data_IF_509959552382
#
_entry.id   IF_509959552382
#
_cell.length_a   1.000
_cell.length_b   1.000
_cell.length_c   1.000
_cell.angle_alpha   90.00
_cell.angle_beta   90.00
_cell.angle_gamma   90.00
#
_symmetry.space_group_name_H-M   'P 1'
#
loop_
_entity.id
_entity.type
_entity.pdbx_description
1 polymer ?
#
# COMPACT_ATOMS: atom_id res chain seq x y z
N UNK A 1 -2.16 -20.53 17.84
CA UNK A 1 -1.77 -21.03 16.56
C UNK A 1 -2.20 -20.10 15.72
N UNK A 2 -1.13 -20.21 14.50
CA UNK A 2 -0.72 -19.48 13.44
C UNK A 2 -1.51 -20.42 12.09
N UNK A 3 -2.31 -20.03 11.54
CA UNK A 3 -2.78 -20.38 9.86
C UNK A 3 -2.15 -19.98 9.02
N UNK A 4 -1.25 -19.95 8.33
CA UNK A 4 -0.99 -19.93 6.91
C UNK A 4 -2.13 -19.82 5.55
N UNK A 5 -2.53 -18.91 5.13
CA UNK A 5 -3.37 -19.47 3.14
C UNK A 5 -2.38 -18.62 2.53
N UNK A 6 -2.01 -19.53 1.33
CA UNK A 6 -1.56 -18.87 -0.05
C UNK A 6 -2.43 -19.46 -1.05
N UNK A 7 -2.23 -19.02 -2.41
CA UNK A 7 -2.37 -19.48 -3.55
C UNK A 7 -1.24 -20.44 -4.53
N UNK A 8 -0.68 -20.88 -3.64
CA UNK A 8 0.83 -21.71 -3.65
C UNK A 8 1.39 -22.52 -3.13
N UNK A 9 1.31 -24.06 -2.99
CA UNK A 9 2.61 -25.02 -2.40
C UNK A 9 3.39 -24.66 -2.35
N UNK A 10 3.85 -23.74 -3.10
CA UNK A 10 5.87 -23.17 -2.85
C UNK A 10 5.84 -21.69 -1.97
N UNK A 11 4.70 -20.98 -1.62
CA UNK A 11 4.81 -20.49 -0.93
C UNK A 11 5.58 -20.41 0.43
N UNK A 12 6.77 -20.11 0.89
CA UNK A 12 7.42 -20.49 2.06
C UNK A 12 6.96 -20.22 3.47
N UNK A 13 6.12 -19.19 3.65
CA UNK A 13 5.42 -18.59 4.65
C UNK A 13 4.25 -20.48 5.40
N UNK A 14 4.09 -21.04 4.45
CA UNK A 14 3.07 -22.22 4.75
C UNK A 14 3.70 -23.23 5.31
N UNK A 15 5.02 -23.51 5.34
CA UNK A 15 5.84 -24.06 5.95
C UNK A 15 6.13 -24.16 7.49
N UNK A 16 6.02 -22.62 7.59
CA UNK A 16 6.13 -22.04 9.16
C UNK A 16 5.44 -22.02 10.22
N UNK A 17 3.92 -22.10 9.04
CA UNK A 17 2.58 -22.28 10.10
C UNK A 17 2.24 -23.71 10.85
N UNK A 18 1.17 -23.55 11.76
CA UNK A 18 1.20 -24.49 12.35
C UNK A 18 0.18 -25.56 11.60
N UNK A 19 -0.84 -24.76 10.41
CA UNK A 19 -1.41 -25.12 9.32
C UNK A 19 -1.54 -24.67 8.54
N UNK A 20 -1.62 -24.89 7.23
CA UNK A 20 -2.08 -24.41 6.05
C UNK A 20 -3.51 -24.72 5.21
N UNK A 21 -3.99 -23.47 4.36
CA UNK A 21 -4.85 -24.16 3.04
C UNK A 21 -4.37 -23.29 1.85
N UNK A 22 -4.60 -24.10 0.79
CA UNK A 22 -4.56 -23.39 -0.63
C UNK A 22 -5.78 -22.62 -1.13
N UNK A 23 -5.58 -21.46 -1.50
CA UNK A 23 -6.54 -20.43 -1.62
C UNK A 23 -6.53 -20.56 -3.09
N UNK A 24 -8.10 -19.98 -3.91
CA UNK A 24 -7.71 -19.51 -5.07
C UNK A 24 -7.21 -18.20 -4.77
N UNK A 25 -7.04 -17.65 -5.79
CA UNK A 25 -6.64 -16.23 -6.37
C UNK A 25 -7.58 -15.31 -5.59
N UNK A 26 -6.98 -14.21 -5.37
CA UNK A 26 -7.63 -12.87 -4.61
C UNK A 26 -8.64 -12.51 -5.89
N UNK A 27 -8.74 -12.49 -7.04
CA UNK A 27 -9.68 -12.11 -7.81
C UNK A 27 -10.62 -12.98 -8.30
N UNK A 28 -10.66 -14.07 -7.63
CA UNK A 28 -12.19 -15.27 -8.28
C UNK A 28 -12.86 -14.66 -7.05
N UNK A 29 -14.48 -14.92 -7.99
CA UNK A 29 -15.22 -14.22 -6.77
C UNK A 29 -15.34 -15.33 -5.43
N UNK A 30 -15.28 -16.14 -5.41
CA UNK A 30 -15.47 -17.45 -4.23
C UNK A 30 -14.15 -17.18 -3.40
N UNK A 31 -13.22 -16.33 -3.36
CA UNK A 31 -12.41 -16.13 -2.16
C UNK A 31 -12.98 -15.42 -1.25
N UNK A 32 -13.66 -14.64 -0.43
CA UNK A 32 -13.69 -14.08 0.71
C UNK A 32 -14.45 -15.86 0.78
N UNK A 33 -15.80 -16.16 0.16
CA UNK A 33 -16.33 -16.78 0.98
C UNK A 33 -15.59 -18.31 1.65
N UNK A 34 -14.63 -18.83 0.71
CA UNK A 34 -13.99 -19.56 0.88
C UNK A 34 -13.22 -19.49 2.07
N UNK A 35 -12.85 -18.20 2.38
CA UNK A 35 -11.30 -17.79 3.13
C UNK A 35 -12.64 -17.98 4.75
N UNK A 36 -13.58 -17.66 4.77
CA UNK A 36 -14.73 -17.41 5.93
C UNK A 36 -15.19 -19.35 6.30
N UNK A 37 -14.84 -19.88 5.71
CA UNK A 37 -14.72 -21.56 5.43
C UNK A 37 -14.07 -22.23 6.31
N UNK A 38 -12.99 -21.41 5.79
CA UNK A 38 -11.53 -21.95 6.52
C UNK A 38 -11.38 -21.54 7.96
N UNK A 39 -11.79 -19.91 7.82
CA UNK A 39 -11.95 -19.74 9.58
C UNK A 39 -12.98 -20.06 10.27
N UNK A 40 -14.02 -20.42 10.00
CA UNK A 40 -14.98 -21.38 11.23
C UNK A 40 -14.85 -22.31 11.45
N UNK A 41 -13.84 -23.00 10.09
CA UNK A 41 -13.63 -24.70 10.49
C UNK A 41 -12.61 -24.62 11.22
N UNK A 42 -11.26 -23.52 11.49
CA UNK A 42 -10.66 -23.80 12.28
C UNK A 42 -10.44 -22.74 13.33
N UNK A 43 -11.56 -22.44 13.90
CA UNK A 43 -12.27 -21.47 15.04
C UNK A 43 -10.79 -20.03 14.89
N UNK A 44 -11.14 -19.49 13.93
CA UNK A 44 -10.07 -18.55 13.88
C UNK A 44 -10.67 -17.14 14.49
N UNK A 45 -9.94 -16.61 14.88
CA UNK A 45 -10.40 -15.47 16.44
C UNK A 45 -9.88 -14.04 15.34
N UNK A 46 -8.73 -14.76 14.49
CA UNK A 46 -8.13 -13.19 14.08
C UNK A 46 -7.33 -13.18 12.88
N UNK A 47 -7.93 -12.47 12.18
CA UNK A 47 -7.61 -12.44 10.76
C UNK A 47 -6.27 -11.25 10.23
N UNK A 48 -5.34 -11.57 9.67
CA UNK A 48 -4.27 -10.50 9.15
C UNK A 48 -3.68 -10.58 7.94
N UNK A 49 -3.92 -9.87 6.70
CA UNK A 49 -3.15 -9.75 5.77
C UNK A 49 -2.17 -9.00 5.07
N UNK A 50 -1.04 -9.12 4.52
CA UNK A 50 -0.20 -8.97 4.15
C UNK A 50 0.38 -8.01 2.74
N UNK A 51 -1.58 -8.08 1.83
CA UNK A 51 -1.16 -8.37 0.38
C UNK A 51 -2.30 -7.02 0.35
N UNK A 52 -1.73 -6.11 -0.45
CA UNK A 52 -2.61 -4.53 -0.03
C UNK A 52 -4.07 -4.85 -0.97
N UNK A 53 -4.60 -5.72 -2.33
CA UNK A 53 -5.44 -5.56 -2.69
C UNK A 53 -6.64 -6.37 -2.31
N UNK A 54 -5.79 -7.69 -0.99
CA UNK A 54 -6.75 -8.27 -0.18
C UNK A 54 -7.29 -7.70 1.31
N UNK A 55 -6.01 -6.53 1.31
CA UNK A 55 -6.93 -5.63 2.47
C UNK A 55 -7.82 -5.18 2.13
N UNK A 56 -8.10 -4.26 0.75
CA UNK A 56 -8.99 -3.55 0.05
C UNK A 56 -10.17 -4.59 0.12
N UNK A 57 -10.26 -5.93 0.01
CA UNK A 57 -11.57 -7.22 -0.05
C UNK A 57 -11.60 -7.37 1.11
N UNK A 58 -10.75 -7.59 1.73
CA UNK A 58 -11.32 -8.16 3.24
C UNK A 58 -12.01 -6.77 3.98
N UNK A 59 -11.41 -5.37 3.58
CA UNK A 59 -11.64 -4.76 4.69
C UNK A 59 -13.62 -4.07 3.88
N UNK A 60 -13.76 -4.19 2.95
CA UNK A 60 -14.81 -4.39 1.74
C UNK A 60 -16.02 -5.32 2.61
N UNK A 61 -15.32 -6.34 3.10
CA UNK A 61 -16.62 -7.57 3.62
C UNK A 61 -16.39 -7.82 5.17
N UNK A 62 -15.77 -6.44 5.96
CA UNK A 62 -15.63 -6.59 7.31
C UNK A 62 -16.68 -7.73 8.06
N UNK A 63 -17.89 -6.79 7.82
CA UNK A 63 -19.04 -7.35 8.78
C UNK A 63 -18.99 -8.95 8.50
N UNK A 64 -19.01 -9.34 7.53
CA UNK A 64 -19.03 -10.68 6.72
C UNK A 64 -18.19 -11.88 7.78
N UNK A 65 -16.78 -11.15 8.13
CA UNK A 65 -16.37 -11.84 9.05
C UNK A 65 -16.80 -11.47 10.56
N UNK A 66 -16.99 -10.17 11.17
CA UNK A 66 -17.49 -9.68 12.24
C UNK A 66 -18.79 -10.90 12.35
N UNK A 67 -19.06 -11.01 11.54
CA UNK A 67 -20.52 -11.98 12.05
C UNK A 67 -20.30 -13.67 11.95
N UNK A 68 -19.08 -14.09 11.89
CA UNK A 68 -19.02 -15.25 12.51
C UNK A 68 -17.31 -15.22 13.54
N UNK A 69 -17.26 -14.49 13.89
CA UNK A 69 -16.28 -14.38 15.58
C UNK A 69 -14.76 -13.81 14.76
N UNK A 70 -14.80 -13.95 13.66
CA UNK A 70 -13.33 -13.11 12.87
C UNK A 70 -13.23 -11.88 13.16
N UNK A 71 -12.00 -11.28 13.87
CA UNK A 71 -11.57 -9.27 13.91
C UNK A 71 -10.95 -9.61 12.76
N UNK A 72 -10.86 -8.83 11.41
CA UNK A 72 -9.53 -8.63 10.63
C UNK A 72 -8.81 -7.04 11.12
N UNK A 73 -7.58 -7.53 11.21
CA UNK A 73 -6.77 -6.43 11.87
C UNK A 73 -6.46 -5.71 10.39
N UNK A 74 -7.47 -4.74 10.40
CA UNK A 74 -7.10 -4.22 8.91
C UNK A 74 -7.53 -2.40 8.86
N UNK A 75 -7.73 -1.37 8.53
CA UNK A 75 -8.09 -0.35 8.93
C UNK A 75 -9.53 -0.44 8.10
N UNK A 76 -10.31 0.68 8.60
CA UNK A 76 -11.37 1.04 7.91
C UNK A 76 -11.56 1.25 6.60
N UNK A 77 -12.70 0.29 5.58
CA UNK A 77 -12.78 0.47 4.20
C UNK A 77 -12.08 1.78 3.58
N UNK A 78 -12.29 2.80 3.45
CA UNK A 78 -12.03 4.58 3.21
C UNK A 78 -10.65 4.23 3.07
N UNK A 79 -9.97 4.36 4.85
CA UNK A 79 -8.63 3.99 4.59
C UNK A 79 -7.89 3.54 4.03
N UNK A 80 -8.62 2.59 3.35
CA UNK A 80 -7.63 1.76 2.98
C UNK A 80 -7.56 1.74 1.86
N UNK A 81 -9.17 2.49 1.53
CA UNK A 81 -9.19 2.79 -0.60
C UNK A 81 -8.32 3.95 -0.73
N UNK A 82 -8.19 4.90 0.24
CA UNK A 82 -7.55 6.30 0.05
C UNK A 82 -5.45 5.75 0.16
N UNK A 83 -5.59 5.26 0.90
CA UNK A 83 -4.14 4.28 1.15
C UNK A 83 -3.40 3.44 -0.60
N UNK A 84 -4.68 2.59 -0.63
CA UNK A 84 -4.11 2.05 -1.93
C UNK A 84 -4.43 2.66 -3.27
N UNK A 85 -4.83 4.03 -3.60
CA UNK A 85 -4.97 5.16 -4.37
C UNK A 85 -3.72 6.16 -4.08
N UNK A 86 -2.67 5.99 -4.38
CA UNK A 86 -1.53 6.94 -4.45
C UNK A 86 -2.15 8.36 -4.98
N UNK A 87 -2.74 8.96 -6.21
CA UNK A 87 -3.35 9.93 -6.54
C UNK A 87 -4.50 10.42 -5.52
N UNK A 88 -5.46 10.00 -4.87
CA UNK A 88 -6.50 10.15 -4.04
C UNK A 88 -5.62 10.66 -2.82
N UNK A 89 -4.45 9.61 -2.44
CA UNK A 89 -3.90 10.35 -1.73
C UNK A 89 -3.12 11.42 -1.52
N UNK A 90 -2.86 11.79 -2.59
CA UNK A 90 -1.88 12.90 -2.94
C UNK A 90 -2.86 14.17 -2.67
N UNK A 91 -3.99 13.89 -3.31
CA UNK A 91 -5.25 15.30 -3.46
C UNK A 91 -5.54 15.38 -1.70
N UNK A 92 -5.76 13.81 -1.02
CA UNK A 92 -6.07 14.36 0.21
C UNK A 92 -4.99 14.83 1.33
N UNK A 93 -3.73 14.67 0.96
CA UNK A 93 -2.57 15.72 1.58
C UNK A 93 -2.85 16.50 1.11
N UNK A 94 -3.02 16.85 -0.16
CA UNK A 94 -2.86 18.58 -0.66
C UNK A 94 -4.06 19.13 0.16
N UNK A 95 -4.83 19.02 0.39
CA UNK A 95 -6.63 19.76 0.40
C UNK A 95 -6.65 19.49 2.33
N UNK A 96 -5.83 18.67 2.97
CA UNK A 96 -5.39 18.82 3.84
C UNK A 96 -4.27 19.82 4.75
N UNK A 97 -3.59 20.49 3.56
CA UNK A 97 -2.39 21.32 3.80
C UNK A 97 -1.08 20.44 3.96
N UNK A 98 -0.83 19.41 4.07
CA UNK A 98 -0.07 18.43 4.50
C UNK A 98 1.32 18.97 2.99
N UNK A 99 2.20 18.97 3.58
CA UNK A 99 3.09 18.86 2.12
C UNK A 99 3.13 17.24 1.25
N UNK A 100 3.58 17.43 0.05
CA UNK A 100 3.31 16.01 -0.59
C UNK A 100 3.83 16.21 -1.90
N UNK A 101 4.67 15.31 -2.52
CA UNK A 101 4.84 15.08 -4.06
C UNK A 101 4.33 15.64 -4.88
N UNK A 102 4.48 16.87 -5.73
CA UNK A 102 3.07 17.02 -7.01
C UNK A 102 2.97 15.76 -7.98
N UNK A 103 1.52 15.64 -7.62
CA UNK A 103 1.54 14.07 -8.62
C UNK A 103 0.27 14.81 -9.64
N UNK A 104 0.15 13.86 -10.88
CA UNK A 104 -0.83 14.59 -12.18
C UNK A 104 -0.86 12.85 -12.70
N UNK A 105 -2.34 13.03 -13.10
CA UNK A 105 -2.87 11.98 -14.18
C UNK A 105 -3.16 12.46 -15.47
N UNK A 106 -2.93 14.27 -15.71
CA UNK A 106 -2.97 14.73 -16.68
C UNK A 106 -1.75 14.41 -17.51
N UNK A 107 -1.56 14.20 -18.57
CA UNK A 107 0.34 14.57 -18.89
C UNK A 107 -0.03 16.31 -19.49
N UNK A 108 -1.30 16.57 -19.91
CA UNK A 108 -0.84 17.68 -20.48
C UNK A 108 -0.90 18.98 -19.01
N UNK A 109 -1.99 18.55 -17.96
CA UNK A 109 -1.56 19.59 -16.87
C UNK A 109 -0.13 19.57 -16.62
N UNK A 110 0.63 18.15 -16.29
CA UNK A 110 2.25 18.29 -16.26
C UNK A 110 2.66 19.14 -16.78
N UNK A 111 2.77 19.31 -18.44
CA UNK A 111 3.49 19.59 -19.63
C UNK A 111 3.51 21.30 -18.85
N UNK A 112 2.32 21.52 -18.69
CA UNK A 112 2.20 23.25 -18.28
C UNK A 112 2.77 23.76 -17.16
N UNK A 113 2.74 23.07 -16.33
CA UNK A 113 3.55 22.99 -14.82
C UNK A 113 4.86 23.01 -15.38
N UNK A 114 5.11 21.92 -16.07
CA UNK A 114 7.14 21.89 -16.69
C UNK A 114 7.27 23.19 -17.44
N UNK A 115 6.81 23.42 -18.36
CA UNK A 115 6.91 24.65 -18.84
C UNK A 115 6.57 26.17 -17.97
N UNK A 116 6.45 25.92 -16.86
CA UNK A 116 6.27 27.43 -16.32
C UNK A 116 7.28 27.16 -14.70
N UNK A 117 7.79 26.05 -15.20
CA UNK A 117 9.31 25.72 -13.96
C UNK A 117 8.60 25.57 -12.61
N UNK A 118 7.79 25.54 -12.54
CA UNK A 118 7.17 24.65 -10.91
C UNK A 118 7.37 23.38 -11.03
N UNK A 119 7.81 22.40 -11.77
CA UNK A 119 8.49 20.94 -11.78
C UNK A 119 9.20 20.73 -12.60
N UNK A 120 10.26 19.96 -12.41
CA UNK A 120 11.67 20.04 -12.91
C UNK A 120 11.81 17.91 -13.43
N UNK A 121 12.26 17.87 -14.50
CA UNK A 121 13.04 16.69 -14.62
C UNK A 121 14.36 16.14 -13.19
N UNK A 122 14.07 14.94 -12.93
CA UNK A 122 13.67 13.73 -13.16
C UNK A 122 12.44 13.97 -12.89
N UNK A 123 11.14 12.76 -13.15
CA UNK A 123 10.00 12.71 -12.21
C UNK A 123 9.58 10.83 -12.63
N UNK A 124 8.88 10.33 -10.96
CA UNK A 124 8.87 8.81 -10.70
C UNK A 124 7.42 9.21 -12.16
N UNK A 125 7.14 8.10 -13.15
CA UNK A 125 6.04 7.24 -13.84
C UNK A 125 5.70 6.29 -12.75
N UNK A 126 4.35 5.95 -12.73
CA UNK A 126 4.01 4.61 -11.65
C UNK A 126 2.41 4.14 -11.98
N UNK A 127 1.94 2.92 -11.26
CA UNK A 127 0.53 3.12 -11.23
C UNK A 127 -0.21 3.89 -10.62
N UNK A 128 -0.89 3.97 -10.37
CA UNK A 128 -2.17 4.73 -9.38
C UNK A 128 -2.03 3.94 -8.25
N UNK A 129 -2.60 2.68 -8.53
CA UNK A 129 -3.02 1.44 -7.67
C UNK A 129 -1.70 0.37 -7.86
N UNK A 130 -0.96 -0.60 -7.08
CA UNK A 130 -0.18 -1.50 -7.16
C UNK A 130 0.63 -1.47 -5.58
N UNK A 131 1.50 -1.99 -5.53
CA UNK A 131 3.04 -2.20 -4.66
C UNK A 131 3.73 -2.78 -5.16
N UNK A 132 4.98 -3.42 -4.35
CA UNK A 132 6.06 -3.87 -4.28
C UNK A 132 6.71 -2.59 -5.77
N UNK A 133 6.55 -1.67 -5.64
CA UNK A 133 7.69 -0.73 -6.51
C UNK A 133 7.31 -1.72 -8.20
N UNK A 134 6.24 -2.39 -8.40
CA UNK A 134 6.00 -2.70 -9.66
C UNK A 134 5.65 -1.55 -10.63
N UNK A 135 6.12 -1.27 -12.11
CA UNK A 135 6.09 -0.46 -12.77
C UNK A 135 6.30 0.96 -12.76
N UNK A 136 7.79 1.02 -11.60
CA UNK A 136 8.00 2.76 -11.19
C UNK A 136 8.82 2.62 -12.07
N UNK A 137 8.93 4.12 -12.80
CA UNK A 137 9.88 4.33 -13.82
C UNK A 137 10.32 5.88 -13.02
N UNK A 138 11.47 6.19 -13.01
CA UNK A 138 12.51 7.28 -12.97
C UNK A 138 12.67 7.65 -14.76
N UNK A 139 11.87 8.95 -14.65
CA UNK A 139 11.99 9.38 -16.29
C UNK A 139 12.28 10.61 -16.57
N UNK A 140 13.33 11.22 -17.56
CA UNK A 140 14.35 12.06 -17.58
C UNK A 140 13.55 13.44 -18.83
N UNK A 141 12.55 12.71 -19.54
CA UNK A 141 12.29 13.42 -20.72
C UNK A 141 10.67 13.39 -21.10
N UNK A 142 9.63 14.17 -21.49
CA UNK A 142 8.90 14.29 -22.44
C UNK A 142 8.38 12.73 -23.41
N UNK A 143 9.57 12.39 -23.64
CA UNK A 143 9.31 11.23 -24.60
C UNK A 143 9.49 10.20 -24.09
N UNK A 144 10.01 10.11 -22.99
CA UNK A 144 9.98 9.02 -22.34
C UNK A 144 8.43 8.48 -21.28
N UNK A 145 7.86 9.49 -20.80
CA UNK A 145 6.34 9.68 -20.21
C UNK A 145 5.28 9.35 -21.35
N UNK A 146 5.63 9.78 -22.37
CA UNK A 146 4.62 9.91 -23.50
C UNK A 146 4.71 8.55 -23.69
N UNK A 147 5.81 7.39 -24.23
CA UNK A 147 5.83 6.43 -24.33
C UNK A 147 5.47 5.89 -23.05
N UNK A 148 5.42 5.49 -22.03
CA UNK A 148 5.04 4.94 -21.00
C UNK A 148 3.38 4.98 -20.89
N UNK A 149 2.98 6.36 -20.91
CA UNK A 149 1.12 6.53 -21.52
C UNK A 149 0.51 5.79 -22.35
N UNK A 150 1.46 5.38 -23.71
CA UNK A 150 1.06 4.95 -24.28
C UNK A 150 0.96 3.19 -24.51
N UNK A 151 1.76 2.46 -23.22
CA UNK A 151 2.12 1.05 -23.29
C UNK A 151 1.43 0.88 -21.92
N UNK A 152 0.77 1.54 -21.22
CA UNK A 152 0.08 1.46 -19.69
C UNK A 152 -0.91 2.47 -19.45
N UNK A 153 -2.24 1.79 -19.26
CA UNK A 153 -3.34 2.87 -18.79
C UNK A 153 -3.00 2.90 -17.10
N UNK A 154 -4.07 4.04 -16.27
CA UNK A 154 -3.95 4.28 -14.86
C UNK A 154 -2.65 4.70 -14.81
N UNK A 155 -1.66 5.15 -15.14
CA UNK A 155 -0.43 5.73 -14.35
C UNK A 155 -0.79 7.10 -13.72
N UNK A 156 0.23 7.86 -13.14
CA UNK A 156 0.72 9.54 -13.09
C UNK A 156 1.77 9.35 -12.65
N UNK A 157 2.20 10.33 -13.12
CA UNK A 157 3.69 11.42 -12.67
C UNK A 157 3.74 11.77 -11.41
N UNK A 158 4.92 11.42 -11.04
CA UNK A 158 4.94 12.32 -9.59
C UNK A 158 6.36 12.69 -9.59
N UNK A 159 6.46 14.19 -8.79
CA UNK A 159 7.42 15.02 -8.72
C UNK A 159 8.77 13.67 -7.82
N UNK A 160 10.20 14.04 -8.00
CA UNK A 160 10.60 12.75 -7.49
C UNK A 160 11.53 13.97 -6.38
N UNK A 161 11.66 13.91 -5.46
CA UNK A 161 12.05 14.13 -3.82
C UNK A 161 13.75 13.58 -3.95
N UNK A 162 14.60 14.42 -3.93
CA UNK A 162 15.87 14.24 -3.23
C UNK A 162 16.32 14.22 -2.17
N UNK A 163 16.22 13.46 -1.32
CA UNK A 163 16.29 13.22 0.00
C UNK A 163 16.70 12.11 0.24
N UNK A 164 16.80 11.51 2.05
CA UNK A 164 17.07 10.55 2.69
C UNK A 164 15.48 9.70 2.81
N UNK A 165 15.16 9.01 2.15
CA UNK A 165 14.10 8.61 2.52
C UNK A 165 13.63 7.71 4.32
N UNK A 166 12.93 8.18 4.83
CA UNK A 166 12.58 7.97 6.21
C UNK A 166 11.20 7.15 6.34
N UNK A 167 10.84 6.15 6.94
CA UNK A 167 9.39 4.93 6.86
C UNK A 167 8.99 5.89 8.42
N UNK A 168 7.83 5.56 8.45
CA UNK A 168 7.03 5.08 9.42
C UNK A 168 6.42 4.08 10.01
N UNK A 169 6.53 3.61 10.98
CA UNK A 169 5.10 1.97 11.08
C UNK A 169 4.32 2.97 12.32
N UNK A 170 3.20 3.04 12.12
CA UNK A 170 2.19 3.53 13.09
C UNK A 170 1.37 2.41 13.68
N UNK A 171 0.95 2.41 14.56
CA UNK A 171 0.09 1.48 15.13
C UNK A 171 -1.22 1.73 16.07
N UNK A 172 -2.32 1.67 15.26
CA UNK A 172 -3.23 2.51 15.88
C UNK A 172 -4.20 1.33 16.16
N UNK A 173 -4.60 1.41 17.65
CA UNK A 173 -5.41 0.23 18.22
C UNK A 173 -6.90 0.27 17.87
N UNK A 174 -7.72 -0.79 16.84
CA UNK A 174 -8.84 -0.92 16.76
C UNK A 174 -10.27 -0.59 17.25
N UNK A 175 -10.01 -0.50 18.76
CA UNK A 175 -11.13 -0.28 19.90
C UNK A 175 -11.14 1.08 19.94
N UNK A 176 -9.83 1.33 20.50
CA UNK A 176 -9.96 2.69 21.32
C UNK A 176 -9.60 3.97 20.20
N UNK A 177 -8.93 3.37 18.97
CA UNK A 177 -8.79 4.51 17.96
C UNK A 177 -7.47 5.44 18.20
N UNK A 178 -6.71 5.32 18.70
CA UNK A 178 -5.83 5.77 19.56
C UNK A 178 -4.31 4.75 19.08
N UNK A 179 -3.48 6.17 18.63
CA UNK A 179 -2.07 6.07 18.00
C UNK A 179 -1.55 5.52 19.44
N UNK A 180 -0.78 3.75 19.41
CA UNK A 180 -0.51 3.33 20.35
C UNK A 180 1.26 3.18 20.63
N UNK A 181 1.72 2.91 19.15
CA UNK A 181 3.01 3.40 18.56
C UNK A 181 3.21 3.77 17.30
N UNK A 182 4.55 4.61 17.35
CA UNK A 182 5.78 5.42 16.22
C UNK A 182 6.49 4.50 16.36
N UNK A 183 6.91 3.81 15.10
CA UNK A 183 8.67 3.62 14.81
C UNK A 183 9.19 4.10 13.45
N UNK A 184 10.37 5.04 13.83
CA UNK A 184 10.44 5.77 12.74
C UNK A 184 11.72 5.01 12.34
N UNK A 185 12.44 4.86 10.66
CA UNK A 185 13.43 4.58 10.58
C UNK A 185 14.20 5.22 9.23
N UNK A 186 15.22 5.12 9.35
CA UNK A 186 15.48 5.70 7.87
C UNK A 186 15.76 4.47 6.98
N UNK A 187 15.45 4.56 5.53
CA UNK A 187 16.03 3.31 4.33
C UNK A 187 17.19 3.82 4.22
N UNK A 188 17.97 2.77 4.80
CA UNK A 188 19.66 2.79 4.16
C UNK A 188 19.91 1.94 2.83
N UNK A 189 18.67 0.69 2.38
CA UNK A 189 18.87 0.18 1.42
C UNK A 189 17.65 -0.46 0.99
N UNK A 190 17.17 -0.32 -0.40
CA UNK A 190 16.18 -0.86 -0.36
C UNK A 190 16.46 -2.13 -1.42
N UNK A 191 15.63 -3.73 -1.62
CA UNK A 191 15.56 -4.25 -2.63
C UNK A 191 14.11 -5.04 -2.23
N UNK A 192 13.95 -5.09 -3.59
CA UNK A 192 12.85 -5.47 -4.54
C UNK A 192 11.61 -4.57 -4.20
N UNK A 193 11.75 -3.16 -4.09
CA UNK A 193 10.54 -2.63 -3.30
C UNK A 193 10.30 -2.82 -1.85
N UNK A 194 11.44 -3.70 -1.00
CA UNK A 194 11.19 -3.21 0.53
C UNK A 194 12.28 -2.77 0.89
N UNK A 195 12.44 -2.73 2.64
CA UNK A 195 13.49 -2.08 3.24
C UNK A 195 14.26 -3.32 3.80
N UNK A 196 15.12 -3.20 2.98
CA UNK A 196 16.30 -4.62 3.27
C UNK A 196 17.03 -4.11 4.46
N UNK A 197 17.71 -2.45 4.73
CA UNK A 197 18.12 -2.13 5.85
C UNK A 197 17.86 -1.02 6.25
N UNK A 198 17.63 -0.49 7.70
CA UNK A 198 17.15 0.56 7.68
C UNK A 198 18.52 0.82 9.08
N UNK A 199 17.92 1.88 9.82
CA UNK A 199 18.58 2.20 10.90
C UNK A 199 17.05 3.12 11.90
N UNK A 200 16.67 2.41 12.90
CA UNK A 200 15.99 3.39 13.68
C UNK A 200 16.21 4.62 14.29
N UNK A 201 15.47 5.20 14.56
CA UNK A 201 15.94 6.84 14.84
C UNK A 201 14.35 7.71 15.97
N UNK A 202 14.58 8.40 16.60
CA UNK A 202 13.82 8.80 17.50
C UNK A 202 13.38 10.40 16.52
N UNK A 203 12.43 11.02 15.75
CA UNK A 203 12.49 12.37 15.99
C UNK A 203 10.92 12.97 16.94
N UNK A 204 10.86 13.75 17.44
CA UNK A 204 9.57 14.33 18.58
C UNK A 204 8.58 15.14 17.42
N UNK A 205 9.15 15.76 16.56
CA UNK A 205 8.40 16.58 15.58
C UNK A 205 7.60 15.68 14.49
N UNK A 206 8.38 14.49 14.74
CA UNK A 206 7.32 13.49 13.39
C UNK A 206 6.07 12.70 13.87
N UNK A 207 6.64 12.57 15.67
CA UNK A 207 5.57 12.20 16.21
C UNK A 207 4.23 13.08 16.72
N UNK A 208 4.06 14.50 15.93
CA UNK A 208 3.32 15.24 16.56
C UNK A 208 2.27 15.93 15.63
N UNK A 209 3.00 14.91 14.00
CA UNK A 209 2.26 15.00 12.66
C UNK A 209 0.93 14.15 13.16
#
# INVERSE_FOLDING_TARGET
>A
RVLATDMSELAPAIYEADKYYIMPRIDDPTYIEKLIEVCKKEDINCLFSLIDPELSLIAKNREKFLAVGVTPLISNFDAVELAFDKYKMYQYLENNGYKTARSYIDKEEFYKDLNEDKISFPVFVKPIRGSASINISKVNSKEEIDLLFNLYDNLMIQEFLDGQEIGADVYIDPASQKTISIFTKEKIKMRAGETDKARSFKDEKLFTL
#
